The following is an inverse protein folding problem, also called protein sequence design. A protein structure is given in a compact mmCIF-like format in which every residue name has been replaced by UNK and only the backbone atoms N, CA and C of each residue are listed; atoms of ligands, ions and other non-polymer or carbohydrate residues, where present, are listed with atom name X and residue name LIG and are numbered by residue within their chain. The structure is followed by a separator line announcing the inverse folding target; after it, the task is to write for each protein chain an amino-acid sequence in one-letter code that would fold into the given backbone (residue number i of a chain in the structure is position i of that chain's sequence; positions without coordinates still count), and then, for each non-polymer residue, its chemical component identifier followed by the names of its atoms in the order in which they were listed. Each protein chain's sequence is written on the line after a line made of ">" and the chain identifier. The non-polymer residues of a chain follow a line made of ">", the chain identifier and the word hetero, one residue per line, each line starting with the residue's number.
data_IF_896467858910
#
_entry.id   IF_896467858910
#
_cell.length_a   1.000
_cell.length_b   1.000
_cell.length_c   1.000
_cell.angle_alpha   90.00
_cell.angle_beta   90.00
_cell.angle_gamma   90.00
#
_symmetry.space_group_name_H-M   'P 1'
#
loop_
_entity.id
_entity.type
_entity.pdbx_description
1 polymer ?
#
# COMPACT_ATOMS: atom_id res chain seq x y z
N UNK A 1 -14.91 31.15 -12.86
CA UNK A 1 -14.47 30.78 -10.98
C UNK A 1 -13.51 29.66 -10.96
N UNK A 2 -13.14 30.24 -9.81
CA UNK A 2 -12.26 29.28 -9.54
C UNK A 2 -12.20 29.20 -8.13
N UNK A 3 -11.35 27.73 -7.28
CA UNK A 3 -12.09 27.61 -5.69
C UNK A 3 -12.77 26.54 -5.50
N UNK A 4 -13.15 25.80 -6.52
CA UNK A 4 -14.29 24.71 -6.49
C UNK A 4 -13.58 23.59 -6.08
N UNK A 5 -14.97 23.13 -4.94
CA UNK A 5 -14.19 21.77 -4.02
C UNK A 5 -14.88 20.65 -4.15
N UNK A 6 -14.79 19.61 -4.45
CA UNK A 6 -15.21 18.11 -4.35
C UNK A 6 -14.22 17.47 -3.44
N UNK A 7 -15.54 16.84 -2.42
CA UNK A 7 -15.58 16.06 -0.80
C UNK A 7 -16.16 15.47 -1.06
N UNK A 8 -15.21 13.63 -0.95
CA UNK A 8 -15.83 12.56 -1.15
C UNK A 8 -16.32 12.28 0.66
N UNK A 9 -17.46 11.72 0.67
CA UNK A 9 -17.99 10.92 1.28
C UNK A 9 -18.71 9.46 1.74
N UNK A 10 -17.50 9.18 2.36
CA UNK A 10 -17.52 7.40 2.65
C UNK A 10 -18.05 7.35 3.66
N UNK A 11 -18.65 5.47 3.89
CA UNK A 11 -19.67 5.23 4.26
C UNK A 11 -18.23 4.59 5.83
N UNK A 12 -19.20 4.61 6.80
CA UNK A 12 -18.37 4.16 7.90
C UNK A 12 -19.44 3.34 8.82
N UNK A 13 -18.47 2.55 9.53
CA UNK A 13 -19.33 1.56 10.74
C UNK A 13 -19.45 2.40 11.98
N UNK A 14 -18.63 2.77 12.00
CA UNK A 14 -18.12 3.56 13.25
C UNK A 14 -17.41 5.01 13.34
N UNK A 15 -18.30 6.46 13.78
CA UNK A 15 -16.95 7.48 13.14
C UNK A 15 -16.51 7.72 14.26
N UNK A 16 -16.69 6.71 16.02
CA UNK A 16 -15.31 6.89 16.68
C UNK A 16 -14.54 6.36 16.33
N UNK A 17 -14.38 5.13 15.67
CA UNK A 17 -13.62 4.58 14.97
C UNK A 17 -12.59 4.89 13.86
N UNK A 18 -13.36 5.30 13.33
CA UNK A 18 -12.68 6.28 11.94
C UNK A 18 -12.03 7.77 12.44
N UNK A 19 -12.72 8.13 13.46
CA UNK A 19 -12.08 9.56 13.57
C UNK A 19 -10.43 8.72 14.68
N UNK A 20 -10.60 8.03 15.07
CA UNK A 20 -9.33 7.42 15.58
C UNK A 20 -8.49 6.82 14.68
N UNK A 21 -8.62 6.12 13.85
CA UNK A 21 -7.78 6.04 12.83
C UNK A 21 -7.20 6.66 11.94
N UNK A 22 -8.04 8.41 11.69
CA UNK A 22 -7.54 9.09 10.72
C UNK A 22 -6.50 10.41 11.50
N UNK A 23 -7.03 10.25 12.48
CA UNK A 23 -6.46 10.88 14.25
C UNK A 23 -4.92 10.44 14.37
N UNK A 24 -4.53 9.14 13.86
CA UNK A 24 -3.57 8.53 14.51
C UNK A 24 -2.15 8.55 12.80
N UNK A 25 -3.22 8.28 11.84
CA UNK A 25 -2.17 9.03 10.67
C UNK A 25 -2.16 10.67 10.44
N UNK A 26 -1.79 10.93 11.83
CA UNK A 26 -2.00 13.00 11.68
C UNK A 26 -3.24 13.74 11.01
N UNK A 27 -4.64 13.33 10.52
CA UNK A 27 -5.76 14.72 10.72
C UNK A 27 -5.82 15.07 11.63
N UNK A 28 -6.67 16.10 11.20
CA UNK A 28 -7.36 16.97 12.60
C UNK A 28 -8.87 16.49 12.43
N UNK A 29 -9.40 16.16 13.39
CA UNK A 29 -11.29 15.66 13.26
C UNK A 29 -11.75 17.24 13.77
N UNK A 30 -12.72 18.12 13.00
CA UNK A 30 -12.88 19.07 12.93
C UNK A 30 -14.49 19.08 12.78
N UNK A 31 -15.20 17.94 12.62
CA UNK A 31 -16.42 17.87 12.87
C UNK A 31 -16.78 16.42 13.69
N UNK A 32 -17.52 16.30 14.12
CA UNK A 32 -17.87 15.32 15.34
C UNK A 32 -19.29 14.86 15.49
N UNK A 33 -20.17 14.27 14.69
CA UNK A 33 -21.62 14.35 15.26
C UNK A 33 -21.79 12.75 15.07
N UNK A 34 -22.46 12.42 17.05
CA UNK A 34 -23.29 10.77 16.59
C UNK A 34 -24.61 11.15 16.64
N UNK A 35 -25.37 12.28 16.86
CA UNK A 35 -26.76 12.60 16.27
C UNK A 35 -27.56 13.32 15.72
N UNK A 36 -28.50 13.80 14.70
CA UNK A 36 -29.20 12.19 14.57
C UNK A 36 -28.74 11.61 13.31
N UNK A 37 -27.44 12.04 12.88
CA UNK A 37 -26.97 11.41 12.13
C UNK A 37 -25.17 11.26 12.17
N UNK A 38 -25.03 10.12 12.43
CA UNK A 38 -23.76 9.72 12.83
C UNK A 38 -22.83 10.04 11.21
N UNK A 39 -22.17 11.27 11.90
CA UNK A 39 -20.83 11.97 10.96
C UNK A 39 -19.37 12.19 11.49
N UNK A 40 -18.30 12.46 11.05
CA UNK A 40 -17.26 12.68 11.01
C UNK A 40 -16.80 13.64 9.79
N UNK A 41 -15.89 14.73 10.36
CA UNK A 41 -14.96 15.43 8.89
C UNK A 41 -13.36 14.97 9.94
N UNK A 42 -12.59 14.77 8.68
CA UNK A 42 -11.06 15.00 9.16
C UNK A 42 -10.26 15.85 8.03
N UNK A 43 -9.17 16.13 8.29
CA UNK A 43 -8.44 17.36 7.82
C UNK A 43 -7.28 17.36 7.81
N UNK A 44 -6.79 17.64 6.72
CA UNK A 44 -5.26 17.56 7.06
C UNK A 44 -4.38 18.12 5.49
N UNK A 45 -3.96 19.40 6.05
CA UNK A 45 -3.42 20.73 4.66
C UNK A 45 -4.59 20.46 3.72
N UNK A 46 -5.01 20.78 2.89
CA UNK A 46 -6.35 20.74 1.75
C UNK A 46 -6.27 19.34 1.54
N UNK A 47 -6.20 18.33 2.36
CA UNK A 47 -7.18 17.17 2.30
C UNK A 47 -8.38 16.85 3.28
N UNK A 48 -9.38 17.10 2.52
CA UNK A 48 -10.87 16.97 3.54
C UNK A 48 -11.39 15.37 3.11
N UNK A 49 -11.80 14.30 4.21
CA UNK A 49 -12.76 13.37 4.26
C UNK A 49 -13.51 13.39 5.15
N UNK A 50 -14.82 12.98 4.52
CA UNK A 50 -15.71 13.16 5.14
C UNK A 50 -16.25 11.58 5.51
N UNK A 51 -16.95 11.06 6.24
CA UNK A 51 -18.13 10.15 6.46
C UNK A 51 -19.16 10.45 7.43
N UNK A 52 -20.06 9.17 6.87
CA UNK A 52 -21.07 9.17 7.41
C UNK A 52 -21.10 7.44 8.08
N UNK A 53 -22.51 7.11 9.16
CA UNK A 53 -22.48 5.99 9.44
C UNK A 53 -23.60 5.42 9.25
N UNK A 54 -23.14 4.10 8.51
CA UNK A 54 -24.44 3.06 8.30
C UNK A 54 -24.11 1.39 9.21
N UNK A 55 -25.32 1.29 9.63
CA UNK A 55 -25.42 0.53 10.79
C UNK A 55 -24.44 -0.99 10.13
N UNK A 56 -25.00 -1.54 9.23
CA UNK A 56 -24.83 -2.88 8.85
C UNK A 56 -23.83 -2.65 7.54
N UNK A 57 -22.79 -1.73 8.01
CA UNK A 57 -21.07 -2.08 6.74
C UNK A 57 -20.53 -2.66 6.90
N UNK A 58 -20.34 -3.52 5.96
CA UNK A 58 -19.09 -5.07 5.99
C UNK A 58 -18.43 -4.23 5.01
N UNK A 59 -17.06 -4.34 6.08
CA UNK A 59 -15.81 -3.59 5.35
C UNK A 59 -15.04 -4.35 4.14
N UNK A 60 -15.47 -6.00 4.48
CA UNK A 60 -15.12 -6.52 3.31
C UNK A 60 -15.27 -6.30 1.83
N UNK A 61 -16.71 -5.70 1.87
CA UNK A 61 -17.70 -5.77 1.17
C UNK A 61 -18.10 -4.12 0.94
N UNK A 62 -17.44 -3.38 0.89
CA UNK A 62 -17.63 -1.67 0.38
C UNK A 62 -17.12 -1.52 -0.69
N UNK A 63 -17.85 -0.45 -1.89
CA UNK A 63 -17.41 0.37 -2.73
C UNK A 63 -16.70 1.13 -2.65
N UNK A 64 -16.47 2.11 -0.92
CA UNK A 64 -15.91 3.26 -1.08
C UNK A 64 -14.36 3.71 -1.40
N UNK A 65 -14.11 4.72 -2.12
CA UNK A 65 -13.24 4.66 -2.75
C UNK A 65 -13.07 6.44 -3.09
N UNK A 66 -11.39 7.14 -2.91
CA UNK A 66 -11.38 8.14 -3.82
C UNK A 66 -10.13 7.79 -3.81
N UNK A 67 -10.50 9.05 -5.11
CA UNK A 67 -8.45 9.35 -5.19
C UNK A 67 -7.76 10.65 -4.57
N UNK A 68 -6.45 10.68 -3.83
CA UNK A 68 -6.50 12.05 -3.33
C UNK A 68 -4.72 12.02 -4.22
N UNK A 69 -4.66 13.26 -4.80
CA UNK A 69 -3.66 13.43 -5.67
C UNK A 69 -2.73 14.81 -4.70
N UNK A 70 -1.69 14.23 -4.20
CA UNK A 70 -0.53 14.68 -3.31
C UNK A 70 0.79 15.34 -4.14
N UNK A 71 1.54 16.32 -3.98
CA UNK A 71 2.90 16.83 -4.30
C UNK A 71 4.01 15.92 -4.34
N UNK A 72 3.44 14.98 -2.78
CA UNK A 72 4.69 13.70 -2.46
C UNK A 72 4.12 12.63 -1.69
N UNK A 73 4.24 11.77 -2.26
CA UNK A 73 3.49 10.14 -1.91
C UNK A 73 4.22 9.55 -0.99
N UNK A 74 5.84 9.92 -0.85
CA UNK A 74 6.40 9.42 -0.15
C UNK A 74 6.22 9.80 1.45
N UNK A 75 6.64 11.59 1.22
CA UNK A 75 6.09 12.09 2.42
C UNK A 75 5.26 11.61 3.17
N UNK A 76 3.75 11.74 2.74
CA UNK A 76 2.97 11.67 3.11
C UNK A 76 2.77 9.86 3.59
N UNK A 77 2.94 8.97 2.58
CA UNK A 77 2.93 7.09 3.26
C UNK A 77 3.90 7.30 4.74
N UNK A 78 5.22 8.08 4.60
CA UNK A 78 5.85 8.06 6.06
C UNK A 78 5.46 8.84 7.35
N UNK A 79 4.94 9.43 6.89
CA UNK A 79 3.95 10.23 8.16
C UNK A 79 2.45 9.42 8.91
N UNK A 80 2.02 8.57 7.76
CA UNK A 80 1.45 7.66 7.67
C UNK A 80 2.00 6.26 8.43
N UNK A 81 2.99 5.84 8.37
CA UNK A 81 3.68 4.74 8.57
C UNK A 81 4.62 5.21 10.06
N UNK A 82 4.84 6.06 10.56
CA UNK A 82 5.12 6.76 11.58
C UNK A 82 4.02 6.71 12.39
N UNK A 83 2.88 7.15 12.23
CA UNK A 83 1.29 7.61 13.24
C UNK A 83 0.99 5.36 13.82
N UNK A 84 1.15 4.96 12.63
CA UNK A 84 0.89 3.72 12.54
C UNK A 84 1.93 2.46 13.83
N UNK A 85 2.98 3.00 13.54
CA UNK A 85 4.20 2.58 14.24
C UNK A 85 3.98 3.16 15.58
N UNK A 86 3.86 4.45 15.65
CA UNK A 86 3.52 4.85 17.19
C UNK A 86 2.43 4.32 18.09
N UNK A 87 1.44 4.04 17.09
CA UNK A 87 0.44 3.30 17.62
C UNK A 87 0.30 1.54 18.01
N UNK A 88 0.46 1.16 16.65
CA UNK A 88 0.62 -0.22 16.87
C UNK A 88 2.06 -0.84 16.66
N UNK A 89 2.91 -0.68 17.23
CA UNK A 89 4.64 -1.14 16.91
C UNK A 89 4.88 -1.67 15.62
N UNK A 90 4.21 -1.41 14.07
CA UNK A 90 3.97 -1.87 13.29
C UNK A 90 3.10 -1.01 11.92
N UNK A 91 3.64 -1.12 10.70
CA UNK A 91 3.19 -0.64 9.25
C UNK A 91 1.63 -2.03 9.72
N UNK A 92 0.78 -1.20 9.05
CA UNK A 92 -0.27 -2.32 8.64
C UNK A 92 -0.63 -2.78 7.76
N UNK A 93 -0.13 -3.65 7.30
CA UNK A 93 0.17 -4.46 5.83
C UNK A 93 -0.82 -5.41 5.63
N UNK A 94 -1.68 -6.14 6.77
CA UNK A 94 -2.66 -7.07 6.86
C UNK A 94 -4.16 -6.82 7.29
N UNK A 95 -4.94 -6.95 6.38
CA UNK A 95 -6.57 -6.98 6.93
C UNK A 95 -7.01 -5.70 6.69
N UNK A 96 -8.19 -5.14 7.77
CA UNK A 96 -8.83 -3.59 7.98
C UNK A 96 -8.61 -3.22 8.82
N UNK A 97 -7.85 -1.90 9.31
CA UNK A 97 -7.30 -1.14 8.11
C UNK A 97 -5.50 -1.33 7.43
N UNK A 98 -5.32 -1.09 6.45
CA UNK A 98 -3.87 -1.70 6.03
C UNK A 98 -3.32 -0.65 4.84
N UNK A 99 -2.67 -0.61 4.57
CA UNK A 99 -1.69 0.33 3.48
C UNK A 99 -0.75 -0.55 2.52
N UNK A 100 -0.92 -0.41 1.67
CA UNK A 100 0.30 -0.56 0.46
C UNK A 100 1.21 -0.01 0.61
N UNK A 101 2.75 -0.37 0.24
CA UNK A 101 3.87 0.31 -0.13
C UNK A 101 3.57 1.62 -1.75
N UNK A 102 4.07 2.40 -1.30
CA UNK A 102 4.60 3.49 -2.62
C UNK A 102 4.93 2.26 -3.70
N UNK A 103 4.38 2.19 -4.50
CA UNK A 103 5.27 1.58 -6.14
C UNK A 103 4.38 1.93 -7.29
N UNK A 104 5.37 1.97 -8.25
CA UNK A 104 4.82 2.34 -9.79
C UNK A 104 4.42 1.54 -10.17
N UNK A 105 3.10 1.49 -11.09
CA UNK A 105 2.33 0.22 -11.20
C UNK A 105 2.07 0.36 -12.94
N UNK A 106 1.58 -0.47 -13.62
CA UNK A 106 1.60 -0.46 -14.98
C UNK A 106 0.68 0.25 -15.08
N UNK A 107 -0.31 -0.15 -14.44
CA UNK A 107 -2.13 0.38 -15.13
C UNK A 107 -2.02 1.73 -14.63
N UNK A 108 -0.79 2.77 -13.71
CA UNK A 108 -1.19 3.99 -13.69
C UNK A 108 -0.03 4.89 -14.00
N UNK A 109 0.51 4.96 -15.13
CA UNK A 109 1.60 5.44 -15.62
C UNK A 109 3.15 5.51 -14.93
N UNK A 110 3.69 6.39 -15.38
CA UNK A 110 4.87 6.29 -14.55
C UNK A 110 4.81 6.96 -12.93
N UNK A 111 3.33 6.71 -11.68
CA UNK A 111 3.22 7.62 -11.09
C UNK A 111 3.47 6.46 -9.79
N UNK A 112 4.46 6.70 -8.72
CA UNK A 112 4.50 5.65 -8.08
C UNK A 112 3.02 6.28 -6.60
N UNK A 113 2.23 5.22 -7.04
CA UNK A 113 0.94 5.36 -5.99
C UNK A 113 1.26 4.66 -4.62
N UNK A 114 0.45 4.70 -3.70
CA UNK A 114 -0.37 3.67 -2.92
C UNK A 114 -1.46 4.03 -2.62
N UNK A 115 -2.24 2.73 -1.80
CA UNK A 115 -3.38 2.76 -0.83
C UNK A 115 -3.50 2.89 0.40
N UNK A 116 -4.68 3.14 1.06
CA UNK A 116 -5.25 3.17 2.18
C UNK A 116 -6.67 2.28 2.38
N UNK A 117 -6.49 1.61 3.23
CA UNK A 117 -7.70 1.26 3.48
C UNK A 117 -7.83 0.82 4.81
N UNK A 118 -9.09 1.45 5.10
CA UNK A 118 -9.48 2.51 6.33
C UNK A 118 -10.36 1.04 7.27
N UNK A 119 -11.40 1.77 8.36
CA UNK A 119 -11.91 0.69 9.56
C UNK A 119 -12.93 0.20 8.57
N UNK A 120 -13.12 1.29 7.68
CA UNK A 120 -14.89 1.02 6.83
C UNK A 120 -14.54 0.31 5.83
N UNK A 121 -13.22 0.00 5.01
CA UNK A 121 -13.01 -0.58 4.20
C UNK A 121 -12.51 0.01 3.30
N UNK A 122 -13.24 1.33 2.75
CA UNK A 122 -12.80 2.26 2.39
C UNK A 122 -11.43 2.14 1.21
N UNK A 123 -11.39 2.21 0.33
CA UNK A 123 -9.90 2.16 -0.31
C UNK A 123 -9.49 3.83 -0.94
N UNK A 124 -8.57 4.93 0.00
CA UNK A 124 -8.24 5.41 -0.71
C UNK A 124 -6.92 5.39 -1.46
N UNK A 125 -6.81 6.15 -2.68
CA UNK A 125 -5.60 5.84 -3.36
C UNK A 125 -5.20 7.46 -3.68
N UNK A 126 -3.54 7.00 -3.18
CA UNK A 126 -2.78 8.49 -3.46
C UNK A 126 -2.03 8.22 -4.33
N UNK A 127 -1.54 9.67 -5.26
CA UNK A 127 -0.78 9.23 -6.44
C UNK A 127 -0.27 10.83 -6.42
N UNK A 128 0.79 10.75 -7.05
CA UNK A 128 1.53 12.37 -7.79
C UNK A 128 0.58 13.20 -8.17
N UNK A 129 0.53 14.28 -8.64
CA UNK A 129 -0.01 15.02 -9.54
C UNK A 129 1.09 14.59 -11.18
N UNK A 130 1.84 14.83 -10.99
CA UNK A 130 3.08 14.61 -12.07
C UNK A 130 3.32 13.20 -12.11
N UNK A 131 3.63 12.62 -13.61
CA UNK A 131 4.40 11.49 -13.80
C UNK A 131 5.74 11.63 -12.96
N UNK A 132 6.36 10.62 -12.93
CA UNK A 132 8.07 10.69 -12.66
C UNK A 132 8.56 11.24 -14.67
N UNK A 133 9.52 12.00 -14.71
CA UNK A 133 10.26 11.98 -15.86
C UNK A 133 11.18 10.96 -15.88
N UNK A 134 11.58 10.48 -15.35
CA UNK A 134 12.40 8.99 -15.29
C UNK A 134 11.78 7.84 -15.65
N UNK A 135 11.73 7.75 -17.27
CA UNK A 135 11.03 6.03 -17.45
C UNK A 135 11.37 4.95 -16.21
N UNK A 136 10.49 4.07 -16.41
CA UNK A 136 10.65 3.14 -15.50
C UNK A 136 11.53 1.97 -15.76
N UNK A 137 12.19 1.51 -15.20
CA UNK A 137 13.40 0.26 -15.68
C UNK A 137 12.60 -0.71 -16.43
N UNK A 138 13.12 -0.48 -17.78
CA UNK A 138 12.75 -2.17 -18.49
C UNK A 138 12.96 -3.30 -18.29
N UNK A 139 11.73 -3.99 -17.60
CA UNK A 139 11.81 -5.73 -17.36
C UNK A 139 12.13 -6.81 -18.61
N UNK A 140 13.11 -7.29 -18.24
CA UNK A 140 13.75 -7.98 -19.71
C UNK A 140 13.44 -9.10 -19.35
N UNK A 141 13.06 -9.59 -18.08
CA UNK A 141 12.85 -11.03 -18.16
C UNK A 141 11.24 -11.95 -18.14
N UNK A 142 10.93 -12.79 -18.09
CA UNK A 142 9.59 -13.43 -17.66
C UNK A 142 8.95 -13.06 -16.59
N UNK A 143 10.04 -13.27 -15.59
CA UNK A 143 9.65 -12.85 -13.99
C UNK A 143 9.71 -11.36 -13.97
N UNK A 144 10.01 -10.64 -14.46
CA UNK A 144 10.16 -8.93 -14.13
C UNK A 144 8.38 -8.79 -15.10
N UNK A 145 8.32 -9.04 -15.98
CA UNK A 145 7.18 -9.30 -16.74
C UNK A 145 5.83 -9.52 -16.10
N UNK A 146 6.08 -10.86 -15.17
CA UNK A 146 5.12 -11.21 -14.03
C UNK A 146 5.12 -10.75 -12.60
N UNK A 147 5.96 -9.96 -12.26
CA UNK A 147 5.77 -8.94 -11.39
C UNK A 147 5.30 -7.95 -11.28
N UNK A 148 5.46 -7.16 -12.57
CA UNK A 148 4.76 -6.00 -12.78
C UNK A 148 3.14 -6.44 -13.18
N UNK A 149 2.51 -7.29 -13.44
CA UNK A 149 1.44 -7.70 -13.48
C UNK A 149 0.94 -8.35 -12.22
N UNK A 150 1.54 -8.72 -11.46
CA UNK A 150 1.27 -9.33 -9.68
C UNK A 150 1.36 -8.16 -9.25
N UNK A 151 1.87 -6.76 -9.36
CA UNK A 151 1.81 -5.82 -8.56
C UNK A 151 0.42 -4.83 -9.33
N UNK A 152 -0.42 -5.31 -10.59
CA UNK A 152 -1.25 -4.46 -10.25
C UNK A 152 -2.32 -5.36 -10.19
N UNK A 153 -2.32 -6.99 -9.88
CA UNK A 153 -3.66 -7.98 -9.26
C UNK A 153 -3.69 -7.29 -7.96
N UNK A 154 -2.45 -7.14 -6.81
CA UNK A 154 -2.42 -7.20 -5.57
C UNK A 154 -2.42 -5.78 -5.21
N UNK A 155 -1.88 -5.11 -5.43
CA UNK A 155 -1.87 -3.17 -5.07
C UNK A 155 -2.88 -2.57 -5.70
N UNK A 156 -3.62 -3.03 -7.02
CA UNK A 156 -4.63 -1.93 -7.77
C UNK A 156 -5.51 -2.66 -7.43
N UNK A 157 -5.67 -4.01 -7.60
CA UNK A 157 -7.00 -4.72 -7.49
C UNK A 157 -6.91 -5.73 -6.16
N UNK A 158 -6.11 -5.53 -5.43
CA UNK A 158 -6.52 -6.33 -4.54
C UNK A 158 -6.61 -7.49 -4.14
N UNK A 159 -6.44 -8.26 -5.35
CA UNK A 159 -6.39 -9.38 -5.33
C UNK A 159 -4.86 -10.19 -5.18
N UNK A 160 -4.63 -10.27 -3.49
CA UNK A 160 -3.25 -10.64 -2.89
C UNK A 160 -3.35 -12.24 -3.69
N UNK A 161 -4.31 -13.34 -3.81
CA UNK A 161 -3.93 -14.56 -3.68
C UNK A 161 -3.67 -15.02 -5.11
N UNK A 162 -4.11 -13.93 -6.24
CA UNK A 162 -3.97 -14.12 -7.65
C UNK A 162 -2.70 -13.87 -7.95
N UNK A 163 -2.06 -12.43 -7.16
CA UNK A 163 -0.86 -11.94 -7.38
C UNK A 163 0.37 -13.04 -6.78
N UNK A 164 0.01 -13.67 -6.00
CA UNK A 164 1.15 -14.69 -5.59
C UNK A 164 1.01 -16.03 -6.18
N UNK A 165 0.03 -16.32 -6.36
CA UNK A 165 0.25 -17.67 -7.56
C UNK A 165 0.64 -17.33 -8.80
N UNK A 166 0.60 -16.09 -9.47
CA UNK A 166 1.04 -16.26 -10.78
C UNK A 166 2.21 -15.82 -10.32
N UNK A 167 2.99 -15.31 -9.09
CA UNK A 167 4.82 -15.06 -9.05
C UNK A 167 5.47 -16.61 -8.23
N UNK A 168 4.30 -17.16 -7.34
CA UNK A 168 5.21 -18.35 -6.88
C UNK A 168 5.28 -19.27 -8.10
N UNK A 169 4.99 -19.55 -9.37
CA UNK A 169 4.98 -20.57 -10.21
C UNK A 169 6.38 -20.09 -10.91
N UNK A 170 6.32 -18.97 -10.93
CA UNK A 170 7.89 -18.42 -12.17
C UNK A 170 8.90 -17.99 -10.82
N UNK A 171 8.25 -17.82 -9.58
CA UNK A 171 10.15 -17.93 -8.87
C UNK A 171 10.36 -19.27 -8.54
N UNK A 172 9.95 -20.00 -8.66
CA UNK A 172 10.23 -21.97 -8.50
C UNK A 172 10.34 -21.89 -9.75
N UNK A 173 11.05 -21.65 -10.94
CA UNK A 173 11.29 -21.98 -12.25
C UNK A 173 12.51 -20.46 -12.67
N UNK A 174 12.57 -19.97 -11.68
CA UNK A 174 13.59 -19.14 -12.04
C UNK A 174 15.04 -19.51 -12.21
N UNK A 175 15.17 -19.18 -13.19
CA UNK A 175 16.74 -19.81 -14.33
C UNK A 175 17.45 -19.07 -13.35
N UNK A 176 19.18 -19.86 -13.23
CA UNK A 176 20.35 -19.08 -12.67
C UNK A 176 20.65 -17.78 -13.29
N UNK A 177 20.48 -17.54 -14.68
CA UNK A 177 20.41 -16.47 -15.71
C UNK A 177 19.31 -15.05 -15.30
N UNK A 178 18.45 -15.26 -14.26
CA UNK A 178 17.50 -14.45 -13.82
C UNK A 178 18.03 -12.97 -13.47
N UNK A 179 17.97 -12.02 -13.61
CA UNK A 179 18.44 -10.40 -13.70
C UNK A 179 18.50 -10.38 -11.86
N UNK A 180 19.35 -10.17 -10.97
CA UNK A 180 19.19 -10.10 -9.35
C UNK A 180 18.45 -9.56 -8.91
N UNK A 181 18.20 -8.19 -9.68
CA UNK A 181 17.22 -6.93 -9.25
C UNK A 181 15.85 -7.36 -9.40
N UNK A 182 15.23 -7.96 -10.42
CA UNK A 182 14.06 -8.61 -10.76
C UNK A 182 13.91 -9.62 -9.69
N UNK A 183 14.72 -10.48 -10.01
CA UNK A 183 14.53 -11.54 -8.56
C UNK A 183 14.30 -10.91 -6.91
N UNK A 184 15.34 -10.15 -7.03
CA UNK A 184 14.94 -9.47 -5.53
C UNK A 184 13.67 -8.95 -5.53
N UNK A 185 13.17 -7.91 -5.91
CA UNK A 185 12.26 -7.18 -6.18
C UNK A 185 10.90 -8.08 -5.96
N UNK A 186 11.07 -9.29 -6.86
CA UNK A 186 9.87 -10.15 -6.94
C UNK A 186 10.23 -11.27 -5.86
N UNK A 187 11.19 -11.43 -4.90
CA UNK A 187 11.23 -12.24 -3.44
C UNK A 187 10.81 -11.29 -2.66
N UNK A 188 11.03 -9.99 -3.01
CA UNK A 188 10.65 -8.55 -1.78
C UNK A 188 9.07 -8.98 -1.58
N UNK A 189 8.59 -8.64 -3.01
CA UNK A 189 6.79 -8.41 -3.32
C UNK A 189 6.48 -9.47 -2.97
N UNK A 190 6.68 -10.58 -3.29
CA UNK A 190 5.90 -11.80 -2.78
C UNK A 190 6.29 -11.92 -1.16
N UNK A 191 6.76 -11.59 -0.96
CA UNK A 191 7.20 -11.93 0.77
C UNK A 191 5.97 -10.54 1.60
N UNK A 192 5.51 -9.00 0.87
CA UNK A 192 5.05 -8.41 1.14
C UNK A 192 3.55 -8.92 0.70
N UNK A 193 3.06 -9.86 -0.18
CA UNK A 193 1.92 -10.49 -0.44
C UNK A 193 1.51 -11.62 0.60
N UNK A 194 2.59 -12.80 1.41
CA UNK A 194 2.41 -13.57 1.95
C UNK A 194 1.81 -12.80 3.59
N UNK A 195 2.70 -11.73 3.81
CA UNK A 195 2.48 -10.99 5.18
C UNK A 195 1.06 -10.59 5.25
N UNK A 196 0.39 -9.81 3.98
CA UNK A 196 -0.89 -9.46 4.01
C UNK A 196 -2.26 -10.33 4.03
N UNK A 197 -1.50 -11.76 4.13
CA UNK A 197 -2.70 -13.03 4.22
C UNK A 197 -2.10 -13.74 5.16
N UNK A 198 -1.31 -13.00 6.04
CA UNK A 198 -0.90 -13.42 7.33
C UNK A 198 0.41 -14.99 7.49
N UNK A 199 0.70 -14.97 6.58
CA UNK A 199 1.44 -16.45 5.82
C UNK A 199 2.87 -16.12 6.39
N UNK A 200 3.37 -16.11 7.52
CA UNK A 200 4.00 -15.66 8.13
C UNK A 200 5.20 -16.50 7.92
N UNK A 201 5.01 -18.02 7.98
CA UNK A 201 6.76 -18.55 7.75
C UNK A 201 6.69 -18.62 6.18
N UNK A 202 5.87 -18.24 5.55
CA UNK A 202 6.04 -18.23 3.65
C UNK A 202 7.03 -16.42 3.73
N UNK A 203 6.40 -15.47 4.53
CA UNK A 203 6.96 -14.44 4.49
C UNK A 203 8.43 -14.82 4.80
N UNK A 204 9.02 -15.14 6.09
CA UNK A 204 10.40 -15.07 6.30
C UNK A 204 10.88 -16.40 5.29
N UNK A 205 10.51 -17.37 5.05
CA UNK A 205 11.64 -17.87 3.68
C UNK A 205 11.74 -16.70 2.47
N UNK A 206 10.47 -16.11 1.93
CA UNK A 206 10.65 -15.34 0.89
C UNK A 206 12.05 -13.86 1.40
N UNK A 207 12.25 -13.61 2.64
CA UNK A 207 12.72 -13.00 3.00
C UNK A 207 14.72 -13.36 3.64
N UNK A 208 14.33 -14.70 3.52
CA UNK A 208 15.92 -15.34 3.69
C UNK A 208 16.40 -15.27 2.46
N UNK A 209 16.05 -16.03 1.03
CA UNK A 209 15.71 -16.09 -0.34
C UNK A 209 16.47 -15.16 -0.97
N UNK A 210 15.68 -13.33 -0.43
CA UNK A 210 16.10 -12.32 -1.01
C UNK A 210 17.16 -11.93 -0.03
N UNK A 211 17.54 -12.12 1.23
CA UNK A 211 18.89 -12.03 1.67
C UNK A 211 20.09 -13.01 0.97
N UNK A 212 20.13 -13.93 0.65
CA UNK A 212 21.39 -14.91 -0.44
C UNK A 212 21.10 -14.04 -1.99
N UNK A 213 20.13 -13.34 -2.44
CA UNK A 213 20.19 -13.31 -3.78
C UNK A 213 21.95 -12.26 -3.96
N UNK A 214 22.95 -12.76 -5.04
CA UNK A 214 24.15 -11.70 -4.93
C UNK A 214 24.02 -10.32 -5.65
N UNK A 215 23.39 -9.51 -5.26
CA UNK A 215 23.28 -8.35 -5.20
C UNK A 215 25.50 -7.20 -5.60
N UNK A 216 25.16 -6.39 -6.67
CA UNK A 216 26.24 -5.77 -6.67
C UNK A 216 26.61 -4.49 -5.68
N UNK A 217 27.11 -3.55 -5.68
CA UNK A 217 26.94 -2.18 -4.67
C UNK A 217 26.06 -1.51 -5.27
N UNK A 218 26.34 -1.14 -7.13
CA UNK A 218 25.16 -0.97 -7.62
C UNK A 218 23.84 -1.18 -7.54
N UNK A 219 23.54 -2.41 -7.71
CA UNK A 219 21.76 -3.50 -7.43
C UNK A 219 21.28 -3.01 -5.94
N UNK A 220 22.47 -3.21 -4.91
CA UNK A 220 22.28 -2.01 -3.64
C UNK A 220 21.49 -1.04 -3.44
N UNK A 221 22.10 -0.08 -4.23
CA UNK A 221 21.81 1.11 -4.09
C UNK A 221 20.29 1.48 -4.53
N UNK A 222 20.25 0.75 -5.86
CA UNK A 222 18.83 0.85 -7.21
C UNK A 222 17.45 0.27 -6.05
N UNK A 223 18.22 -0.59 -5.08
CA UNK A 223 17.18 -1.57 -4.72
C UNK A 223 16.94 -0.97 -3.27
N UNK A 224 17.82 0.41 -2.58
CA UNK A 224 17.84 0.52 -1.65
C UNK A 224 16.56 0.83 -0.76
N UNK A 225 15.18 1.25 -1.37
CA UNK A 225 13.73 1.53 -0.72
C UNK A 225 13.39 0.28 -1.00
N UNK A 226 13.41 -0.82 -1.57
CA UNK A 226 13.20 -2.36 -1.46
C UNK A 226 13.63 -3.30 -0.42
N UNK A 227 14.81 -3.30 -0.36
CA UNK A 227 15.56 -3.74 0.62
C UNK A 227 15.31 -3.35 2.15
N UNK A 228 15.12 -1.68 2.43
CA UNK A 228 14.73 -1.32 3.64
C UNK A 228 13.33 -1.59 3.86
N UNK A 229 12.45 -2.09 2.87
CA UNK A 229 10.67 -2.21 3.02
C UNK A 229 10.97 -3.94 3.41
N UNK A 230 11.86 -4.63 2.76
CA UNK A 230 12.16 -5.80 3.40
C UNK A 230 12.41 -6.45 4.94
N UNK A 231 13.71 -5.27 4.87
CA UNK A 231 14.31 -5.33 6.61
C UNK A 231 13.12 -4.74 7.47
N UNK A 232 12.23 -3.86 7.12
CA UNK A 232 11.14 -3.19 8.07
C UNK A 232 10.12 -4.49 7.77
N UNK A 233 9.98 -5.32 7.30
CA UNK A 233 9.07 -6.24 7.02
C UNK A 233 9.55 -7.55 8.39
N UNK A 234 10.83 -7.69 7.48
CA UNK A 234 11.32 -8.92 8.63
C UNK A 234 10.90 -8.81 10.43
N UNK A 235 11.70 -6.95 10.65
CA UNK A 235 11.63 -7.09 11.99
C UNK A 235 10.03 -7.31 12.54
N UNK A 236 9.02 -6.81 12.03
CA UNK A 236 7.31 -6.78 12.30
C UNK A 236 7.07 -8.97 12.12
N UNK A 237 7.86 -9.76 11.48
CA UNK A 237 7.71 -10.68 12.02
C UNK A 237 8.58 -11.39 12.55
N UNK A 238 9.14 -10.87 13.00
CA UNK A 238 9.91 -11.19 14.36
C UNK A 238 9.70 -11.15 15.15
#
# INVERSE_FOLDING_TARGET
>A
MTGEKTIPLLPCRSIDETAAFYRMLGFTETLHQTRPNPYTVVVMDDIQLHFYGVDDLDPENTYGTCIVIVPDTGALFDRFAAGMRAEHGKLLVAGIPRVTRPRKRANTGNRAGFSLVDPGGNVIRFFPADEDEEAAPQRVSKLGKLLERAIVLGDAKGDTAQAAKVLDATLAKAAADTPAVELAEALAYRADLAARTDDRPRALELLDRLAAVPLSPADRTALAPTLSAAADLRTQLT
#
